data_IF_225132646747
#
_entry.id   IF_225132646747
#
_cell.length_a   1.000
_cell.length_b   1.000
_cell.length_c   1.000
_cell.angle_alpha   90.00
_cell.angle_beta   90.00
_cell.angle_gamma   90.00
#
_symmetry.space_group_name_H-M   'P 1'
#
loop_
_entity.id
_entity.type
_entity.pdbx_description
1 polymer ?
#
# COMPACT_ATOMS: atom_id res chain seq x y z
N UNK A 1 -23.93 -29.34 -5.61
CA UNK A 1 -23.25 -28.29 -6.58
C UNK A 1 -23.92 -26.74 -6.04
N UNK A 2 -22.94 -26.26 -5.80
CA UNK A 2 -22.89 -24.76 -4.46
C UNK A 2 -23.00 -23.57 -5.69
N UNK A 3 -24.51 -23.38 -5.99
CA UNK A 3 -24.90 -22.24 -6.33
C UNK A 3 -25.22 -21.00 -5.95
N UNK A 4 -23.80 -19.91 -5.91
CA UNK A 4 -23.68 -18.52 -5.24
C UNK A 4 -24.91 -18.21 -6.12
N UNK A 5 -26.03 -17.34 -5.48
CA UNK A 5 -26.93 -16.49 -5.41
C UNK A 5 -26.26 -15.12 -6.21
N UNK A 6 -26.67 -15.81 -7.82
CA UNK A 6 -26.99 -14.32 -8.68
C UNK A 6 -27.85 -13.19 -7.98
N UNK A 7 -27.30 -11.78 -8.33
CA UNK A 7 -28.06 -10.64 -8.01
C UNK A 7 -29.05 -10.67 -9.17
N UNK A 8 -30.13 -10.09 -8.62
CA UNK A 8 -31.26 -9.76 -9.27
C UNK A 8 -30.85 -9.03 -10.22
N UNK A 9 -31.95 -9.31 -11.38
CA UNK A 9 -31.37 -8.74 -13.12
C UNK A 9 -31.78 -7.20 -12.94
N UNK A 10 -31.06 -6.50 -12.93
CA UNK A 10 -31.06 -5.12 -12.53
C UNK A 10 -30.13 -4.56 -11.21
N UNK A 11 -29.31 -5.31 -10.67
CA UNK A 11 -28.17 -4.63 -9.67
C UNK A 11 -27.54 -4.00 -10.43
N UNK A 12 -27.35 -2.79 -10.08
CA UNK A 12 -26.18 -1.62 -10.28
C UNK A 12 -25.72 -1.76 -12.02
N UNK A 13 -26.77 -1.57 -12.89
CA UNK A 13 -26.40 -1.37 -14.40
C UNK A 13 -25.90 0.17 -14.26
N UNK A 14 -24.64 0.00 -14.83
CA UNK A 14 -23.93 1.45 -15.53
C UNK A 14 -23.97 1.38 -16.68
N UNK A 15 -24.42 1.89 -18.06
CA UNK A 15 -24.87 2.14 -19.51
C UNK A 15 -25.50 0.40 -19.68
N UNK A 16 -25.94 -0.37 -18.69
CA UNK A 16 -26.21 -1.86 -19.32
C UNK A 16 -25.41 -2.81 -19.19
N UNK A 17 -24.51 -2.65 -18.23
CA UNK A 17 -23.25 -3.25 -17.68
C UNK A 17 -23.76 -3.57 -16.54
N UNK A 18 -22.97 -4.50 -15.87
CA UNK A 18 -23.50 -4.72 -14.39
C UNK A 18 -21.99 -3.82 -13.91
N UNK A 19 -22.17 -3.22 -12.83
CA UNK A 19 -21.00 -2.97 -12.10
C UNK A 19 -21.06 -3.44 -10.61
N UNK A 20 -19.88 -2.94 -9.94
CA UNK A 20 -19.70 -3.17 -8.59
C UNK A 20 -18.88 -1.72 -8.22
N UNK A 21 -19.88 -1.75 -6.89
CA UNK A 21 -19.63 -0.36 -6.14
C UNK A 21 -18.67 -0.44 -5.19
N UNK A 22 -17.17 -0.37 -5.32
CA UNK A 22 -16.39 -0.08 -4.57
C UNK A 22 -16.37 1.12 -3.58
N UNK A 23 -16.57 0.59 -2.20
CA UNK A 23 -15.99 1.43 -0.92
C UNK A 23 -15.12 2.48 -0.72
N UNK A 24 -13.94 1.59 -1.64
CA UNK A 24 -12.80 2.71 -1.24
C UNK A 24 -12.64 4.00 -1.66
N UNK A 25 -11.25 4.61 -1.63
CA UNK A 25 -11.55 5.96 -2.37
C UNK A 25 -10.48 5.51 -3.81
N UNK A 26 -11.44 6.18 -4.74
CA UNK A 26 -11.08 6.22 -6.03
C UNK A 26 -9.49 6.13 -6.62
N UNK A 27 -9.16 7.01 -5.94
CA UNK A 27 -7.62 7.02 -6.19
C UNK A 27 -6.50 5.98 -5.45
N UNK A 28 -6.43 5.41 -4.49
CA UNK A 28 -6.43 4.45 -4.03
C UNK A 28 -6.72 3.51 -5.24
N UNK A 29 -7.94 2.93 -5.38
CA UNK A 29 -8.95 1.71 -6.75
C UNK A 29 -7.84 1.97 -7.50
N UNK A 30 -7.60 3.33 -8.08
CA UNK A 30 -6.72 3.46 -9.43
C UNK A 30 -5.60 2.41 -9.24
N UNK A 31 -5.11 3.10 -8.36
CA UNK A 31 -3.20 2.65 -7.80
C UNK A 31 -2.87 1.29 -7.79
N UNK A 32 -3.92 -0.05 -7.30
CA UNK A 32 -4.28 -0.75 -6.86
C UNK A 32 -4.51 -1.86 -8.37
N UNK A 33 -5.78 -1.10 -9.37
CA UNK A 33 -6.40 -1.63 -10.15
C UNK A 33 -5.35 -1.52 -11.13
N UNK A 34 -4.27 -0.12 -11.43
CA UNK A 34 -3.47 -0.26 -12.61
C UNK A 34 -2.29 -1.68 -11.70
N UNK A 35 -1.72 -1.54 -10.91
CA UNK A 35 -0.95 -2.61 -10.47
C UNK A 35 -1.09 -3.85 -10.61
N UNK A 36 -2.63 -4.38 -10.89
CA UNK A 36 -3.41 -5.65 -11.13
C UNK A 36 -3.38 -5.62 -12.78
N UNK A 37 -3.40 -5.25 -13.18
CA UNK A 37 -3.65 -5.07 -14.86
C UNK A 37 -2.77 -4.32 -15.91
N UNK A 38 -1.96 -3.73 -15.37
CA UNK A 38 -1.22 -2.85 -16.08
C UNK A 38 0.32 -3.65 -15.63
N UNK A 39 0.84 -4.22 -16.64
CA UNK A 39 2.53 -4.93 -16.25
C UNK A 39 3.47 -3.57 -16.36
N UNK A 40 4.16 -4.10 -15.05
CA UNK A 40 5.20 -2.87 -14.86
C UNK A 40 4.73 -1.87 -13.93
N UNK A 41 3.34 -1.51 -13.78
CA UNK A 41 2.88 -0.64 -13.14
C UNK A 41 3.52 -0.50 -11.65
N UNK A 42 3.40 -1.43 -11.27
CA UNK A 42 4.41 -1.88 -9.42
C UNK A 42 5.75 -2.28 -9.70
N UNK A 43 6.50 -1.16 -9.41
CA UNK A 43 7.90 -2.06 -9.64
C UNK A 43 8.16 -2.80 -8.61
N UNK A 44 9.82 -3.61 -8.96
CA UNK A 44 10.12 -4.35 -7.93
C UNK A 44 10.75 -3.47 -6.79
N UNK A 45 10.76 -4.39 -6.00
CA UNK A 45 11.45 -3.28 -3.85
C UNK A 45 12.78 -2.98 -4.61
N UNK A 46 13.41 -3.09 -5.50
CA UNK A 46 15.12 -2.32 -5.85
C UNK A 46 14.41 -0.87 -6.74
N UNK A 47 13.25 -0.45 -7.23
CA UNK A 47 12.90 0.54 -8.00
C UNK A 47 12.11 1.17 -6.55
N UNK A 48 11.95 3.12 -7.33
CA UNK A 48 11.76 3.62 -6.55
C UNK A 48 10.00 3.78 -6.80
N UNK A 49 9.02 3.85 -5.82
CA UNK A 49 7.53 3.36 -5.82
C UNK A 49 6.96 4.74 -4.97
N UNK A 50 6.07 5.49 -5.61
CA UNK A 50 5.27 6.79 -5.43
C UNK A 50 4.73 5.80 -3.74
N UNK A 51 4.32 7.26 -3.08
CA UNK A 51 4.03 6.68 -0.99
C UNK A 51 2.44 6.43 -1.50
N UNK A 52 1.53 7.34 -2.28
CA UNK A 52 0.57 6.50 -2.30
C UNK A 52 0.34 6.04 -3.21
N UNK A 53 0.89 5.37 -4.16
CA UNK A 53 0.60 3.95 -4.51
C UNK A 53 1.01 2.51 -4.15
N UNK A 54 2.44 3.05 -3.12
CA UNK A 54 2.39 1.73 -1.91
C UNK A 54 1.63 1.61 -0.88
N UNK A 55 0.95 2.18 -0.20
CA UNK A 55 0.09 2.37 0.56
C UNK A 55 -1.36 2.05 -0.28
N UNK A 56 -1.64 2.22 -1.04
CA UNK A 56 -2.90 2.22 -1.70
C UNK A 56 -2.97 0.60 -2.50
N UNK A 57 -1.74 0.46 -2.52
CA UNK A 57 -1.72 -1.17 -3.17
C UNK A 57 -1.85 -1.97 -1.91
N UNK A 58 -1.04 -2.09 -0.59
CA UNK A 58 -0.42 -2.56 0.75
C UNK A 58 -2.31 -2.69 1.24
N UNK A 59 -2.56 -1.12 1.34
CA UNK A 59 -4.34 -1.50 2.03
C UNK A 59 -5.26 -2.39 1.08
N UNK A 60 -5.32 -2.26 -0.06
CA UNK A 60 -6.15 -2.70 -0.97
C UNK A 60 -6.00 -4.14 -0.86
N UNK A 61 -4.62 -4.50 -1.60
CA UNK A 61 -4.72 -6.02 -1.29
C UNK A 61 -4.16 -6.86 -0.36
N UNK A 62 -4.42 -6.13 0.89
CA UNK A 62 -4.87 -6.78 2.12
C UNK A 62 -6.33 -6.88 2.26
N UNK A 63 -7.13 -6.30 1.97
CA UNK A 63 -8.75 -5.72 2.20
C UNK A 63 -9.24 -6.86 1.08
N UNK A 64 -8.78 -7.26 -0.40
CA UNK A 64 -9.36 -7.76 -1.51
C UNK A 64 -8.35 -9.42 -1.58
N UNK A 65 -7.15 -9.37 -0.21
CA UNK A 65 -6.82 -10.98 0.08
C UNK A 65 -5.92 -11.11 -1.46
N UNK A 66 -5.10 -10.19 -2.19
CA UNK A 66 -4.04 -10.28 -3.10
C UNK A 66 -2.56 -10.79 -2.49
N UNK A 67 -2.26 -11.82 -2.33
CA UNK A 67 -0.70 -11.87 -1.58
C UNK A 67 0.15 -11.48 -1.81
N UNK A 68 0.50 -11.85 -2.94
CA UNK A 68 1.72 -11.33 -3.63
C UNK A 68 1.71 -9.77 -4.04
N UNK A 69 0.72 -8.80 -4.07
CA UNK A 69 1.09 -7.71 -3.52
C UNK A 69 1.28 -6.93 -2.33
N UNK A 70 0.55 -7.49 -1.31
CA UNK A 70 1.00 -7.30 -0.29
C UNK A 70 2.34 -7.39 0.30
N UNK A 71 2.44 -8.95 0.00
CA UNK A 71 4.03 -9.28 0.16
C UNK A 71 5.02 -8.56 -0.68
N UNK A 72 4.66 -7.65 -1.58
CA UNK A 72 5.94 -7.21 -2.17
C UNK A 72 5.69 -5.33 -1.44
N UNK A 73 4.37 -5.01 -1.15
CA UNK A 73 4.89 -3.80 -1.03
C UNK A 73 4.94 -3.65 0.72
N UNK A 74 5.34 -4.93 1.59
CA UNK A 74 5.98 -5.18 2.71
C UNK A 74 7.12 -4.81 2.32
N UNK A 75 7.56 -5.57 1.54
CA UNK A 75 9.14 -5.76 1.11
C UNK A 75 9.84 -4.24 0.98
N UNK A 76 8.83 -3.14 -0.14
CA UNK A 76 9.14 -1.90 0.07
C UNK A 76 9.26 -1.47 0.88
N UNK A 77 7.92 -1.56 1.99
CA UNK A 77 8.43 -0.53 3.11
C UNK A 77 9.37 -1.16 4.45
N UNK A 78 9.88 -2.30 4.05
CA UNK A 78 11.20 -3.09 5.20
C UNK A 78 12.19 -2.22 4.84
N UNK A 79 12.59 -1.56 3.69
CA UNK A 79 13.56 -0.58 3.33
C UNK A 79 13.73 0.19 4.09
N UNK A 80 12.65 0.97 4.18
CA UNK A 80 12.47 2.29 5.51
C UNK A 80 12.23 1.84 6.65
N UNK A 81 11.86 0.84 6.80
CA UNK A 81 11.57 0.26 8.18
C UNK A 81 12.72 -0.93 8.85
N UNK A 82 13.65 -0.83 9.20
CA UNK A 82 15.03 -1.50 9.48
C UNK A 82 14.15 -1.67 10.92
N UNK A 83 14.23 -3.46 11.10
CA UNK A 83 14.15 -4.08 12.26
C UNK A 83 15.44 -4.29 12.93
N UNK A 84 15.89 -4.41 12.32
CA UNK A 84 17.61 -4.15 13.54
C UNK A 84 18.09 -3.28 13.73
N UNK A 85 18.59 -3.26 15.11
CA UNK A 85 18.68 -1.97 16.00
C UNK A 85 20.14 -1.06 14.94
N UNK A 86 21.08 -1.80 14.84
CA UNK A 86 22.21 -1.19 13.91
C UNK A 86 22.14 -0.61 12.63
N UNK A 87 21.29 -1.10 11.80
CA UNK A 87 20.27 -0.89 10.66
C UNK A 87 19.98 0.76 11.03
N UNK A 88 18.74 0.75 12.29
CA UNK A 88 18.46 2.13 12.26
C UNK A 88 19.42 3.20 12.81
N UNK A 89 20.30 2.74 13.10
CA UNK A 89 20.99 3.94 13.69
C UNK A 89 21.46 4.58 12.01
N UNK A 90 21.90 3.60 10.91
CA UNK A 90 22.66 4.17 9.91
C UNK A 90 20.99 4.85 9.04
N UNK A 91 20.24 4.07 9.10
CA UNK A 91 18.98 4.79 8.57
C UNK A 91 18.28 6.07 8.79
N UNK A 92 18.33 6.44 10.10
CA UNK A 92 18.09 7.79 10.75
C UNK A 92 18.36 8.62 9.72
N UNK A 93 18.97 8.82 9.20
CA UNK A 93 19.51 10.11 8.41
C UNK A 93 18.63 10.45 7.35
N UNK A 94 18.42 9.20 6.55
CA UNK A 94 17.30 9.18 5.04
C UNK A 94 15.91 9.10 6.08
N UNK A 95 15.24 8.58 6.92
CA UNK A 95 14.05 8.44 7.33
C UNK A 95 13.17 9.61 7.57
N UNK A 96 14.02 10.73 8.09
CA UNK A 96 14.06 12.36 7.94
C UNK A 96 13.22 13.14 7.09
N UNK A 97 13.40 12.48 6.22
CA UNK A 97 12.95 13.07 4.79
C UNK A 97 12.02 12.24 4.36
N UNK A 98 11.61 11.35 5.20
CA UNK A 98 10.12 11.06 4.39
C UNK A 98 8.96 11.90 4.22
N UNK A 99 8.71 12.04 2.61
CA UNK A 99 7.93 13.04 2.38
C UNK A 99 6.50 12.28 2.52
N UNK A 100 5.65 13.46 3.29
CA UNK A 100 4.34 13.31 3.61
C UNK A 100 4.09 12.63 4.68
N UNK A 101 4.17 11.95 5.90
CA UNK A 101 4.07 11.18 6.86
C UNK A 101 4.35 12.50 8.19
N UNK A 102 3.51 13.39 8.14
CA UNK A 102 3.92 14.15 9.75
C UNK A 102 4.02 13.57 11.11
N UNK A 103 4.71 12.34 10.48
CA UNK A 103 5.15 11.60 12.26
C UNK A 103 6.65 11.92 12.17
N UNK A 104 6.80 13.28 12.83
CA UNK A 104 8.11 13.82 13.32
C UNK A 104 8.25 11.96 14.79
N UNK A 105 9.36 11.26 13.90
CA UNK A 105 9.43 10.57 15.04
C UNK A 105 10.66 11.71 15.57
N UNK A 106 10.15 11.90 17.00
CA UNK A 106 11.32 12.94 17.70
C UNK A 106 11.46 12.06 18.63
N UNK A 107 12.90 11.69 17.93
CA UNK A 107 14.54 11.23 18.94
C UNK A 107 14.10 11.94 20.00
N UNK A 108 13.99 11.20 20.94
CA UNK A 108 13.98 11.57 22.29
C UNK A 108 15.73 11.64 22.25
N UNK A 109 16.26 12.75 22.31
CA UNK A 109 17.85 12.91 22.87
C UNK A 109 17.65 13.27 24.26
N UNK A 110 17.75 12.19 24.78
CA UNK A 110 17.95 12.37 26.42
C UNK A 110 19.61 12.91 26.30
N UNK A 111 19.74 13.90 26.36
CA UNK A 111 20.42 15.17 26.33
C UNK A 111 21.41 14.16 27.87
N UNK A 112 22.82 13.88 28.14
CA UNK A 112 24.18 14.43 29.01
C UNK A 112 23.47 14.81 30.49
N UNK A 113 23.36 13.80 31.40
CA UNK A 113 24.22 14.47 32.58
C UNK A 113 25.00 13.39 33.45
N UNK A 114 26.42 13.48 33.89
CA UNK A 114 27.02 13.34 34.41
C UNK A 114 27.60 11.66 34.14
#
# INVERSE_FOLDING_TARGET
>A
MFRVPQPEEGSDLLSGVPVVALSDPPDEVAHWLKATFVPGSFPTCLDVVDWEQLLAVLRLSHKYHVPYFRRRALEHLAKYFPIDFDQVQENIVDIVELPRLGVTCTAIAESRLS
#
